data_IF_501287231591
#
_entry.id   IF_501287231591
#
_cell.length_a   1.000
_cell.length_b   1.000
_cell.length_c   1.000
_cell.angle_alpha   90.00
_cell.angle_beta   90.00
_cell.angle_gamma   90.00
#
_symmetry.space_group_name_H-M   'P 1'
#
loop_
_entity.id
_entity.type
_entity.pdbx_description
1 polymer ?
#
# COMPACT_ATOMS: atom_id res chain seq x y z
N UNK A 1 -47.39 -71.30 4.51
CA UNK A 1 -47.10 -70.90 5.68
C UNK A 1 -45.48 -69.95 5.14
N UNK A 2 -45.15 -68.99 5.85
CA UNK A 2 -43.98 -68.14 5.60
C UNK A 2 -43.05 -68.20 4.58
N UNK A 3 -42.95 -67.32 4.04
CA UNK A 3 -42.87 -65.84 4.26
C UNK A 3 -41.48 -65.57 4.14
N UNK A 4 -41.08 -64.57 3.25
CA UNK A 4 -39.37 -63.41 3.58
C UNK A 4 -39.80 -62.99 1.56
N UNK A 5 -40.24 -61.37 2.06
CA UNK A 5 -40.13 -60.45 0.73
C UNK A 5 -38.24 -59.87 0.04
N UNK A 6 -38.23 -60.37 -0.65
CA UNK A 6 -36.80 -59.53 -1.39
C UNK A 6 -36.69 -58.50 -1.56
N UNK A 7 -35.45 -57.52 -1.25
CA UNK A 7 -35.74 -56.09 -1.93
C UNK A 7 -35.02 -56.40 -3.02
N UNK A 8 -35.31 -55.35 -4.10
CA UNK A 8 -35.22 -55.28 -5.60
C UNK A 8 -33.20 -55.17 -5.75
N UNK A 9 -32.61 -55.52 -6.83
CA UNK A 9 -31.74 -55.06 -7.30
C UNK A 9 -31.80 -53.71 -7.80
N UNK A 10 -30.43 -53.45 -7.63
CA UNK A 10 -29.53 -52.89 -9.06
C UNK A 10 -28.32 -51.90 -8.95
N UNK A 11 -27.28 -52.32 -9.49
CA UNK A 11 -26.27 -51.68 -10.19
C UNK A 11 -25.26 -50.36 -9.97
N UNK A 12 -24.30 -50.72 -9.07
CA UNK A 12 -23.15 -50.25 -9.20
C UNK A 12 -22.59 -49.48 -10.34
N UNK A 13 -23.41 -48.14 -10.96
CA UNK A 13 -22.07 -48.04 -11.67
C UNK A 13 -21.62 -46.98 -11.60
N UNK A 14 -20.41 -46.59 -12.40
CA UNK A 14 -19.49 -45.95 -12.27
C UNK A 14 -19.51 -44.47 -12.76
N UNK A 15 -19.56 -43.27 -12.12
CA UNK A 15 -19.71 -42.17 -13.05
C UNK A 15 -18.65 -40.89 -12.70
N UNK A 16 -17.87 -40.49 -13.76
CA UNK A 16 -17.25 -39.36 -13.84
C UNK A 16 -17.36 -38.36 -14.10
N UNK A 17 -16.53 -37.25 -12.87
CA UNK A 17 -16.79 -35.80 -13.00
C UNK A 17 -17.81 -34.88 -13.08
N UNK A 18 -18.08 -33.76 -12.19
CA UNK A 18 -18.23 -32.54 -12.19
C UNK A 18 -17.65 -31.68 -10.95
N UNK A 19 -16.24 -31.11 -11.31
CA UNK A 19 -16.07 -30.09 -9.79
C UNK A 19 -17.11 -28.96 -10.55
N UNK A 20 -17.87 -28.49 -9.40
CA UNK A 20 -18.78 -27.39 -9.76
C UNK A 20 -17.52 -26.09 -9.83
N UNK A 21 -17.04 -25.91 -11.13
CA UNK A 21 -16.57 -24.55 -11.25
C UNK A 21 -17.97 -23.90 -11.05
N UNK A 22 -17.50 -23.24 -9.85
CA UNK A 22 -18.23 -21.85 -9.72
C UNK A 22 -17.50 -20.35 -10.68
N UNK A 23 -18.52 -20.46 -11.71
CA UNK A 23 -18.28 -19.04 -12.36
C UNK A 23 -18.43 -18.32 -11.63
N UNK A 24 -17.38 -17.45 -10.98
CA UNK A 24 -17.67 -16.28 -10.24
C UNK A 24 -17.88 -15.32 -11.17
N UNK A 25 -19.21 -14.65 -10.92
CA UNK A 25 -19.65 -13.75 -11.69
C UNK A 25 -18.49 -12.20 -11.51
N UNK A 26 -17.63 -12.35 -12.49
CA UNK A 26 -16.33 -11.05 -12.06
C UNK A 26 -17.76 -9.58 -12.19
N UNK A 27 -17.99 -9.21 -11.08
CA UNK A 27 -18.62 -7.94 -10.77
C UNK A 27 -17.36 -7.00 -11.23
N UNK A 28 -17.36 -6.47 -12.21
CA UNK A 28 -16.20 -5.67 -12.59
C UNK A 28 -15.92 -4.29 -11.82
N UNK A 29 -14.68 -4.50 -11.37
CA UNK A 29 -14.67 -3.41 -10.28
C UNK A 29 -14.28 -2.39 -10.89
N UNK A 30 -15.17 -1.25 -10.31
CA UNK A 30 -15.50 0.38 -11.03
C UNK A 30 -14.64 1.29 -10.83
N UNK A 31 -13.79 1.34 -9.86
CA UNK A 31 -12.77 2.34 -9.41
C UNK A 31 -11.55 1.43 -8.68
N UNK A 32 -10.12 2.31 -8.65
CA UNK A 32 -9.12 0.95 -7.70
C UNK A 32 -8.33 0.60 -8.62
N UNK A 33 -7.15 -0.24 -8.36
CA UNK A 33 -6.42 -0.74 -9.06
C UNK A 33 -6.86 -2.06 -9.63
N UNK A 34 -7.39 -2.30 -10.81
CA UNK A 34 -8.14 -3.45 -11.04
C UNK A 34 -7.12 -4.18 -11.47
N UNK A 35 -6.22 -5.40 -10.51
CA UNK A 35 -5.57 -6.71 -10.98
C UNK A 35 -6.22 -7.84 -11.12
N UNK A 36 -6.78 -7.50 -12.48
CA UNK A 36 -7.49 -8.00 -13.19
C UNK A 36 -6.63 -9.46 -14.50
N UNK A 37 -5.78 -9.70 -13.84
CA UNK A 37 -4.30 -10.46 -13.73
C UNK A 37 -3.49 -11.26 -12.34
N UNK A 38 -4.10 -12.75 -13.01
CA UNK A 38 -3.42 -13.06 -11.46
C UNK A 38 -1.94 -12.94 -11.13
N UNK A 39 -1.59 -12.56 -10.05
CA UNK A 39 -0.79 -12.57 -9.51
C UNK A 39 -0.62 -14.09 -8.62
N UNK A 40 -0.12 -14.48 -9.49
CA UNK A 40 0.94 -16.01 -8.92
C UNK A 40 1.56 -15.05 -7.65
N UNK A 41 2.06 -16.13 -6.52
CA UNK A 41 2.33 -15.25 -5.57
C UNK A 41 3.70 -15.71 -6.11
N UNK A 42 4.04 -14.16 -6.44
CA UNK A 42 5.66 -14.61 -6.57
C UNK A 42 6.33 -14.62 -5.05
N UNK A 43 6.97 -15.59 -4.86
CA UNK A 43 7.80 -15.88 -3.86
C UNK A 43 8.46 -14.72 -3.82
N UNK A 44 8.63 -13.88 -2.40
CA UNK A 44 9.55 -12.73 -1.97
C UNK A 44 10.64 -13.57 -2.39
N UNK A 45 11.43 -12.05 -3.20
CA UNK A 45 12.70 -12.70 -3.08
C UNK A 45 13.46 -12.92 -2.07
N UNK A 46 14.80 -13.68 -1.85
CA UNK A 46 15.64 -14.21 0.01
C UNK A 46 15.04 -13.06 0.61
N UNK A 47 15.15 -12.84 1.91
CA UNK A 47 15.10 -11.79 2.59
C UNK A 47 16.47 -11.62 3.15
N UNK A 48 17.02 -10.07 3.07
CA UNK A 48 18.64 -10.14 3.65
C UNK A 48 18.55 -9.70 4.72
N UNK A 49 19.51 -9.53 5.35
CA UNK A 49 19.83 -9.04 6.90
C UNK A 49 20.18 -7.56 7.15
N UNK A 50 19.48 -6.54 6.10
CA UNK A 50 20.21 -5.24 6.18
C UNK A 50 19.24 -4.32 6.94
N UNK A 51 19.42 -3.98 8.24
CA UNK A 51 18.94 -3.05 9.69
C UNK A 51 18.54 -1.45 8.94
N UNK A 52 17.61 -1.54 8.47
CA UNK A 52 16.86 -0.15 7.97
C UNK A 52 17.19 1.37 8.57
N UNK A 53 16.95 0.73 9.99
CA UNK A 53 17.71 1.97 10.72
C UNK A 53 18.86 2.32 10.17
N UNK A 54 19.97 1.82 9.72
CA UNK A 54 21.53 2.18 9.25
C UNK A 54 21.26 2.67 7.80
N UNK A 55 19.78 2.50 7.19
CA UNK A 55 19.90 3.34 5.82
C UNK A 55 19.31 4.27 5.99
N UNK A 56 18.15 4.01 6.59
CA UNK A 56 17.02 5.11 7.24
C UNK A 56 17.85 5.96 8.25
N UNK A 57 18.62 6.82 8.00
CA UNK A 57 19.72 7.79 9.78
C UNK A 57 18.79 8.67 9.85
N UNK A 58 19.04 9.30 11.27
CA UNK A 58 18.44 10.40 11.03
C UNK A 58 19.19 11.93 10.39
N UNK A 59 20.03 11.62 9.63
CA UNK A 59 20.52 12.94 9.14
C UNK A 59 19.78 12.38 7.57
N UNK A 60 19.35 11.30 6.71
CA UNK A 60 19.16 11.24 5.58
C UNK A 60 17.23 11.50 6.42
N UNK A 61 16.53 11.24 7.56
CA UNK A 61 15.30 11.49 7.79
C UNK A 61 15.12 13.15 7.72
N UNK A 62 15.90 13.63 8.34
CA UNK A 62 15.80 15.45 8.37
C UNK A 62 16.39 16.21 7.24
N UNK A 63 17.09 15.75 6.11
CA UNK A 63 17.05 16.23 5.07
C UNK A 63 16.11 15.99 4.02
N UNK A 64 15.17 15.16 4.25
CA UNK A 64 13.97 15.34 3.96
C UNK A 64 12.86 16.49 4.67
N UNK A 65 12.39 16.18 6.25
CA UNK A 65 11.47 17.08 6.84
C UNK A 65 12.15 18.58 7.13
N UNK A 66 13.50 18.59 6.89
CA UNK A 66 13.63 20.19 7.18
C UNK A 66 13.72 21.26 5.87
N UNK A 67 13.15 20.42 4.67
CA UNK A 67 12.66 21.01 3.73
C UNK A 67 11.70 21.74 3.51
N UNK A 68 10.71 21.11 4.34
CA UNK A 68 9.34 21.67 4.88
C UNK A 68 9.29 22.76 6.06
N UNK A 69 8.67 23.98 5.71
CA UNK A 69 8.30 24.99 6.46
C UNK A 69 8.03 25.38 7.83
N UNK A 70 9.04 25.98 8.71
CA UNK A 70 8.83 25.68 10.05
C UNK A 70 7.84 25.53 10.55
N UNK A 71 6.73 26.24 10.40
CA UNK A 71 5.25 26.10 10.69
C UNK A 71 4.65 25.10 10.31
N UNK A 72 4.53 24.15 9.68
CA UNK A 72 3.96 22.96 9.09
C UNK A 72 4.03 22.25 10.13
N UNK A 73 2.74 21.38 10.56
CA UNK A 73 2.46 20.60 11.74
C UNK A 73 2.82 19.46 11.17
N UNK A 74 3.18 18.66 10.13
CA UNK A 74 4.08 17.55 10.25
C UNK A 74 5.37 17.46 10.52
N UNK A 75 5.79 18.85 11.29
CA UNK A 75 7.25 18.92 12.04
C UNK A 75 6.90 18.76 13.45
N UNK A 76 6.02 18.71 13.83
CA UNK A 76 5.71 18.23 15.01
C UNK A 76 5.14 16.63 15.29
N UNK A 77 4.88 15.98 13.93
CA UNK A 77 3.82 14.34 14.13
C UNK A 77 5.06 13.94 13.57
N UNK A 78 5.89 14.05 12.42
CA UNK A 78 6.39 12.92 11.99
C UNK A 78 8.01 12.50 12.35
N UNK A 79 7.97 11.34 12.75
CA UNK A 79 9.85 11.56 13.28
C UNK A 79 10.57 10.03 12.79
N UNK A 80 11.73 9.87 12.49
CA UNK A 80 12.51 9.19 12.39
C UNK A 80 11.74 7.52 13.73
N UNK A 81 11.88 8.23 14.64
CA UNK A 81 11.95 7.36 15.78
C UNK A 81 10.18 6.43 15.37
N UNK A 82 9.57 6.93 15.46
CA UNK A 82 8.16 6.49 15.06
C UNK A 82 7.90 5.99 13.76
N UNK A 83 8.76 6.43 12.91
CA UNK A 83 8.92 5.22 11.42
C UNK A 83 9.44 4.34 11.69
N UNK A 84 10.68 4.10 13.03
CA UNK A 84 11.07 2.93 13.20
C UNK A 84 10.41 2.32 14.19
N UNK A 85 9.72 2.84 15.03
CA UNK A 85 8.44 1.80 15.96
C UNK A 85 7.75 0.70 14.78
N UNK A 86 7.20 2.23 13.63
CA UNK A 86 6.27 0.89 13.32
C UNK A 86 6.28 0.24 12.30
N UNK A 87 7.85 0.36 11.68
CA UNK A 87 8.51 -0.63 10.72
C UNK A 87 8.61 -1.92 11.86
N UNK A 88 8.56 -2.12 13.12
CA UNK A 88 8.16 -3.35 13.66
C UNK A 88 7.43 -4.12 13.26
N UNK A 89 6.11 -3.63 12.37
CA UNK A 89 4.92 -4.59 12.59
C UNK A 89 5.36 -4.93 10.55
N UNK A 90 6.42 -4.45 10.04
CA UNK A 90 6.44 -4.62 8.71
C UNK A 90 8.02 -5.13 8.22
N UNK A 91 8.44 -6.38 8.83
CA UNK A 91 9.44 -6.23 8.71
C UNK A 91 10.59 -7.17 7.79
N UNK A 92 9.27 -7.23 6.47
CA UNK A 92 9.52 -7.19 5.19
C UNK A 92 10.00 -6.08 4.39
N UNK A 93 9.20 -5.20 4.88
CA UNK A 93 9.91 -3.53 3.86
C UNK A 93 11.44 -3.48 4.37
N UNK A 94 11.86 -2.99 3.02
CA UNK A 94 13.58 -2.84 2.79
C UNK A 94 14.74 -4.20 3.46
N UNK A 95 13.41 -5.14 3.25
CA UNK A 95 14.32 -6.34 3.37
C UNK A 95 14.59 -7.44 2.14
N UNK A 96 13.90 -7.25 1.15
CA UNK A 96 13.80 -8.14 -0.03
C UNK A 96 15.30 -7.96 -1.20
N UNK A 97 15.89 -9.23 -1.00
CA UNK A 97 16.99 -9.09 -2.81
C UNK A 97 17.78 -8.05 -2.00
N UNK A 98 18.65 -7.74 -2.66
CA UNK A 98 19.66 -7.32 -2.51
C UNK A 98 20.34 -5.72 -1.35
N UNK A 99 21.33 -5.90 -1.41
CA UNK A 99 20.97 -4.14 -0.18
C UNK A 99 20.89 -3.21 -1.10
N UNK A 100 21.40 -3.40 -2.69
CA UNK A 100 20.67 -2.33 -3.30
C UNK A 100 19.41 -2.39 -3.60
N UNK A 101 18.53 -3.20 -3.25
CA UNK A 101 17.45 -3.51 -3.92
C UNK A 101 16.64 -2.75 -2.11
N UNK A 102 17.17 -2.97 -1.36
CA UNK A 102 16.92 -2.29 0.46
C UNK A 102 16.69 -1.05 -0.01
N UNK A 103 18.17 -0.17 -0.26
CA UNK A 103 18.19 1.52 -0.39
C UNK A 103 17.00 1.99 -1.30
N UNK A 104 17.08 1.01 -2.72
CA UNK A 104 15.98 1.62 -3.74
C UNK A 104 14.57 1.45 -3.17
N UNK A 105 13.74 0.33 -2.71
CA UNK A 105 12.86 0.20 -2.29
C UNK A 105 12.42 1.38 -1.08
N UNK A 106 13.49 2.32 0.15
CA UNK A 106 13.03 2.87 0.90
C UNK A 106 13.39 3.90 0.41
N UNK A 107 14.53 4.79 -0.78
CA UNK A 107 14.37 5.84 -1.48
C UNK A 107 12.58 5.79 -2.41
N UNK A 108 12.53 4.64 -2.65
CA UNK A 108 11.32 5.15 -3.49
C UNK A 108 10.15 5.19 -2.85
N UNK A 109 9.96 4.59 -1.56
CA UNK A 109 8.53 4.73 -0.53
C UNK A 109 8.91 6.11 0.26
N UNK A 110 10.21 6.74 0.66
CA UNK A 110 10.11 8.46 0.91
C UNK A 110 10.31 9.38 -0.17
N UNK A 111 10.72 8.77 -1.30
CA UNK A 111 10.27 9.64 -2.68
C UNK A 111 8.37 9.91 -2.31
N UNK A 112 7.52 8.96 -2.47
CA UNK A 112 6.56 9.13 -2.45
C UNK A 112 5.85 9.77 -1.28
N UNK A 113 6.36 9.21 -0.10
CA UNK A 113 6.13 9.86 1.23
C UNK A 113 5.98 11.33 1.16
N UNK A 114 7.33 12.16 1.30
CA UNK A 114 7.63 13.37 0.59
C UNK A 114 6.27 14.18 -0.73
N UNK A 115 6.42 13.12 -1.42
CA UNK A 115 5.74 14.19 -2.63
C UNK A 115 3.95 14.48 -1.64
N UNK A 116 3.29 13.19 -1.32
CA UNK A 116 2.39 13.16 -1.07
C UNK A 116 1.98 14.13 0.27
N UNK A 117 2.94 14.24 1.05
CA UNK A 117 3.19 15.21 2.11
C UNK A 117 3.76 16.19 1.81
N UNK A 118 4.09 17.42 0.80
CA UNK A 118 5.34 17.90 0.76
C UNK A 118 6.07 18.00 1.50
N UNK A 119 6.65 17.24 1.55
CA UNK A 119 7.92 16.71 2.91
C UNK A 119 7.84 16.51 4.21
N UNK A 120 6.81 15.85 3.91
CA UNK A 120 6.19 15.73 5.65
C UNK A 120 5.66 16.94 6.34
N UNK A 121 5.25 17.73 5.90
CA UNK A 121 4.33 19.21 5.77
C UNK A 121 3.07 18.88 6.30
N UNK A 122 2.19 18.09 5.30
CA UNK A 122 0.98 17.52 5.81
C UNK A 122 0.64 16.36 6.19
N UNK A 123 -0.53 16.56 7.25
CA UNK A 123 -0.82 15.02 7.72
C UNK A 123 -1.81 14.92 7.28
N UNK A 124 -3.23 15.70 6.80
CA UNK A 124 -4.36 15.59 6.45
C UNK A 124 -4.33 15.89 4.52
N UNK A 125 -4.67 15.49 3.41
CA UNK A 125 -5.64 16.22 2.45
C UNK A 125 -5.50 17.87 2.75
N UNK A 126 -5.34 18.50 1.56
CA UNK A 126 -5.83 19.79 1.56
C UNK A 126 -7.05 20.14 1.22
N UNK A 127 -7.81 20.58 1.86
CA UNK A 127 -10.02 20.60 1.73
C UNK A 127 -9.98 19.26 1.87
N UNK A 128 -9.43 17.89 2.87
CA UNK A 128 -9.99 16.59 2.85
C UNK A 128 -11.50 16.35 3.19
N UNK A 129 -11.72 17.19 4.49
CA UNK A 129 -13.22 17.32 4.71
C UNK A 129 -13.63 17.61 4.43
N UNK A 130 -13.86 18.23 3.21
CA UNK A 130 -15.21 18.44 1.92
C UNK A 130 -15.38 17.43 1.27
N UNK A 131 -14.29 16.46 1.47
CA UNK A 131 -14.12 15.41 0.27
C UNK A 131 -14.60 14.32 1.40
N UNK A 132 -15.38 13.20 0.84
CA UNK A 132 -15.99 12.19 1.88
C UNK A 132 -15.43 10.65 1.06
N UNK A 133 -14.47 10.63 0.45
CA UNK A 133 -13.94 9.20 0.01
C UNK A 133 -14.49 8.07 -0.13
N UNK A 134 -16.02 8.32 0.07
CA UNK A 134 -16.56 7.07 0.07
C UNK A 134 -16.94 6.25 -1.03
N UNK A 135 -16.52 4.88 -0.90
CA UNK A 135 -17.48 4.25 -1.95
C UNK A 135 -18.17 3.03 -1.77
N UNK A 136 -19.71 3.36 -1.42
CA UNK A 136 -21.05 2.97 -0.99
C UNK A 136 -21.24 1.65 -1.55
N UNK A 137 -20.73 1.21 -2.59
CA UNK A 137 -20.96 0.16 -3.52
C UNK A 137 -19.86 -0.86 -2.68
N UNK A 138 -19.24 -0.45 -1.92
CA UNK A 138 -17.86 -1.57 -1.00
C UNK A 138 -18.99 -1.91 0.40
N UNK A 139 -19.24 -2.91 0.26
CA UNK A 139 -19.76 -3.81 0.88
C UNK A 139 -19.58 -4.49 2.14
N UNK A 140 -17.71 -4.86 1.59
CA UNK A 140 -16.76 -5.04 2.91
C UNK A 140 -16.32 -4.49 3.70
N UNK A 141 -16.47 -3.48 3.26
CA UNK A 141 -15.60 -1.77 4.37
C UNK A 141 -16.69 -0.94 4.18
N UNK A 142 -17.98 -1.37 4.85
CA UNK A 142 -18.82 0.35 4.85
C UNK A 142 -18.33 1.33 5.15
N UNK A 143 -19.27 2.28 4.52
CA UNK A 143 -18.93 3.75 5.26
C UNK A 143 -19.64 3.95 6.39
N UNK A 144 -18.91 4.35 7.46
CA UNK A 144 -19.06 4.70 8.57
C UNK A 144 -20.30 6.38 8.60
N UNK A 145 -21.24 6.52 9.50
CA UNK A 145 -22.29 7.95 9.07
C UNK A 145 -21.59 8.80 9.80
N UNK A 146 -21.09 9.83 9.07
CA UNK A 146 -20.57 11.07 9.32
C UNK A 146 -18.91 10.91 9.35
N UNK A 147 -18.39 9.92 8.67
CA UNK A 147 -16.48 9.90 8.63
C UNK A 147 -16.39 10.03 6.90
N UNK A 148 -15.42 10.72 6.86
CA UNK A 148 -14.64 10.84 5.38
C UNK A 148 -13.44 9.97 5.24
N UNK A 149 -12.94 9.45 4.37
CA UNK A 149 -11.68 8.74 4.14
C UNK A 149 -10.60 9.52 3.34
N UNK A 150 -10.57 10.61 3.19
CA UNK A 150 -9.91 11.59 3.05
C UNK A 150 -8.39 11.27 2.55
N UNK A 151 -7.63 11.67 2.23
CA UNK A 151 -5.85 11.29 2.06
C UNK A 151 -5.26 11.97 3.67
N UNK A 152 -4.54 10.73 4.62
CA UNK A 152 -4.35 11.27 5.57
C UNK A 152 -2.30 10.32 5.73
N UNK A 153 -1.66 10.70 6.54
CA UNK A 153 -0.56 10.10 6.31
C UNK A 153 0.44 10.29 5.77
N UNK A 154 1.34 9.66 5.60
CA UNK A 154 2.56 9.64 4.20
C UNK A 154 2.22 8.82 3.27
N UNK A 155 1.57 8.20 2.86
CA UNK A 155 1.28 7.67 1.82
C UNK A 155 -0.45 8.14 1.18
N UNK A 156 -0.80 9.84 2.04
CA UNK A 156 -2.14 10.05 2.11
C UNK A 156 -3.42 8.90 1.74
N UNK A 157 -3.48 8.07 2.57
CA UNK A 157 -4.35 6.65 2.41
C UNK A 157 -5.59 7.27 2.33
N UNK A 158 -6.17 7.02 1.66
CA UNK A 158 -7.73 7.44 1.10
C UNK A 158 -8.57 6.33 0.50
N UNK A 159 -9.91 6.16 0.90
CA UNK A 159 -11.03 5.65 0.59
C UNK A 159 -11.36 4.51 1.81
N UNK A 160 -12.40 4.42 2.05
CA UNK A 160 -12.89 3.27 3.01
C UNK A 160 -12.51 1.79 2.88
N UNK A 161 -12.31 1.45 1.35
CA UNK A 161 -11.47 0.07 0.94
C UNK A 161 -10.36 -0.10 1.55
N UNK A 162 -9.68 1.03 1.68
CA UNK A 162 -8.51 0.92 1.81
C UNK A 162 -8.13 1.35 3.70
N UNK A 163 -9.08 2.20 4.13
CA UNK A 163 -9.09 2.41 5.60
C UNK A 163 -8.99 0.78 6.51
N UNK A 164 -10.27 0.34 6.06
CA UNK A 164 -11.08 -0.58 6.53
C UNK A 164 -9.67 -2.06 6.90
N UNK A 165 -9.09 -2.22 5.93
CA UNK A 165 -8.13 -3.41 6.51
C UNK A 165 -6.96 -2.93 6.71
N UNK A 166 -6.30 -1.93 6.33
CA UNK A 166 -5.72 -1.04 7.04
C UNK A 166 -5.65 -0.92 8.86
N UNK A 167 -6.73 -0.62 8.93
CA UNK A 167 -7.24 -0.79 10.56
C UNK A 167 -7.07 -2.24 10.72
N UNK A 168 -7.47 -2.93 10.33
CA UNK A 168 -7.31 -4.34 10.89
C UNK A 168 -5.71 -4.86 10.57
N UNK A 169 -5.20 -4.65 9.81
CA UNK A 169 -3.78 -5.08 10.32
C UNK A 169 -2.86 -4.50 11.24
N UNK A 170 -3.48 -2.93 11.06
CA UNK A 170 -2.53 -1.80 12.24
C UNK A 170 -3.02 -2.29 13.81
N UNK A 171 -4.21 -2.83 13.94
CA UNK A 171 -4.90 -2.88 15.28
C UNK A 171 -5.70 -2.09 15.63
N UNK A 172 -6.32 -0.62 14.75
CA UNK A 172 -7.07 0.07 15.02
C UNK A 172 -8.39 -0.03 14.12
N UNK A 173 -9.99 0.28 14.55
CA UNK A 173 -10.58 0.76 14.06
C UNK A 173 -10.61 2.16 13.46
N UNK A 174 -9.94 2.37 11.72
CA UNK A 174 -9.87 2.96 10.48
C UNK A 174 -11.01 3.17 10.40
N UNK A 175 -11.82 2.16 10.39
CA UNK A 175 -13.10 2.61 9.34
C UNK A 175 -14.16 3.31 10.24
N UNK A 176 -14.36 3.37 11.52
CA UNK A 176 -15.10 3.95 12.14
C UNK A 176 -14.69 5.33 13.15
N UNK A 177 -13.38 5.07 12.85
CA UNK A 177 -12.20 6.74 13.43
C UNK A 177 -11.12 6.81 12.63
N UNK A 178 -11.04 7.02 11.51
CA UNK A 178 -10.00 7.19 10.31
C UNK A 178 -9.51 8.86 10.34
N UNK A 179 -9.83 9.38 11.17
CA UNK A 179 -9.43 10.13 11.78
C UNK A 179 -7.97 10.06 12.74
N UNK A 180 -7.74 8.88 13.60
CA UNK A 180 -6.88 7.91 13.99
C UNK A 180 -5.21 8.18 13.26
N UNK A 181 -5.54 8.08 11.38
CA UNK A 181 -4.11 8.30 11.01
C UNK A 181 -3.45 9.34 11.00
N UNK A 182 -4.62 10.50 11.53
CA UNK A 182 -4.09 11.91 11.68
C UNK A 182 -3.96 12.26 13.30
N UNK A 183 -4.03 11.64 13.89
CA UNK A 183 -4.06 11.96 14.84
C UNK A 183 -2.66 10.87 15.82
N UNK A 184 -2.12 9.95 15.27
CA UNK A 184 -1.25 8.94 15.92
C UNK A 184 -0.32 8.80 15.55
N UNK A 185 0.90 8.99 15.18
CA UNK A 185 2.09 9.05 14.44
C UNK A 185 2.52 7.69 13.67
N UNK A 186 2.24 6.96 15.03
CA UNK A 186 2.43 5.95 14.61
C UNK A 186 1.93 4.86 13.77
N UNK A 187 0.47 4.94 14.35
CA UNK A 187 -0.82 4.67 13.34
C UNK A 187 -0.24 4.81 11.84
N UNK A 188 -0.19 6.82 11.69
CA UNK A 188 0.41 7.15 10.13
C UNK A 188 1.03 6.65 9.17
N UNK A 189 2.02 5.89 10.40
CA UNK A 189 3.62 5.22 9.57
C UNK A 189 2.88 3.77 9.50
N UNK A 190 2.14 3.50 10.38
CA UNK A 190 1.48 1.77 9.71
C UNK A 190 0.43 1.93 8.76
N UNK A 191 0.18 2.69 8.09
CA UNK A 191 -1.09 2.63 7.46
C UNK A 191 -0.33 3.19 6.09
N UNK A 192 0.81 3.81 5.84
CA UNK A 192 2.21 3.77 4.80
C UNK A 192 2.53 2.56 4.37
N UNK A 193 2.76 1.99 5.56
CA UNK A 193 3.38 0.48 5.17
C UNK A 193 3.14 -0.42 5.22
N UNK A 194 2.24 -0.27 5.38
CA UNK A 194 0.93 -1.32 5.03
C UNK A 194 0.19 -0.72 4.00
N UNK A 195 0.02 0.05 3.11
CA UNK A 195 -0.28 0.05 1.94
C UNK A 195 1.13 -0.12 1.31
N UNK A 196 2.06 0.09 1.35
CA UNK A 196 3.15 -0.17 0.61
C UNK A 196 3.66 -1.14 0.44
N UNK A 197 3.60 -2.21 1.66
CA UNK A 197 3.51 -4.02 1.64
C UNK A 197 2.82 -4.35 0.89
N UNK A 198 1.27 -4.40 0.77
CA UNK A 198 0.19 -4.96 0.42
C UNK A 198 0.27 -4.54 -1.24
N UNK A 199 0.99 -3.47 -1.92
CA UNK A 199 -0.08 -2.49 -2.86
C UNK A 199 1.04 -2.03 -4.31
N UNK A 200 2.74 -2.00 -3.49
CA UNK A 200 3.98 -1.24 -3.75
C UNK A 200 5.39 -1.83 -3.80
N UNK A 201 5.34 -2.79 -2.43
CA UNK A 201 6.35 -3.44 -2.64
C UNK A 201 6.91 -4.49 -3.57
N UNK A 202 6.08 -5.58 -4.38
CA UNK A 202 6.24 -6.44 -5.03
C UNK A 202 6.45 -5.55 -6.62
N UNK A 203 5.56 -4.99 -6.66
CA UNK A 203 6.19 -4.01 -8.38
C UNK A 203 7.35 -3.35 -8.25
N UNK A 204 8.19 -3.21 -7.29
CA UNK A 204 9.42 -1.68 -6.86
C UNK A 204 10.34 -2.78 -7.45
N UNK A 205 9.80 -4.33 -6.53
CA UNK A 205 11.16 -5.30 -7.11
C UNK A 205 11.27 -5.85 -7.98
N UNK A 206 10.08 -5.76 -9.11
CA UNK A 206 10.49 -6.42 -10.28
C UNK A 206 10.05 -5.78 -11.40
N UNK A 207 9.58 -4.18 -11.50
CA UNK A 207 9.47 -3.64 -12.44
C UNK A 207 10.01 -2.68 -12.74
N UNK A 208 10.81 -2.00 -11.38
CA UNK A 208 11.06 -0.05 -11.16
C UNK A 208 9.85 0.96 -10.53
N UNK A 209 10.86 1.96 -10.23
CA UNK A 209 10.29 3.12 -9.82
C UNK A 209 8.78 3.52 -10.37
N UNK A 210 8.45 3.65 -11.38
CA UNK A 210 7.36 3.48 -12.41
C UNK A 210 6.21 2.97 -12.39
N UNK A 211 6.16 1.53 -11.69
CA UNK A 211 5.52 0.56 -11.45
C UNK A 211 5.24 0.85 -10.13
N UNK A 212 5.79 1.94 -8.96
CA UNK A 212 5.33 2.21 -7.82
C UNK A 212 4.03 3.64 -8.31
N UNK A 213 4.59 4.44 -9.00
CA UNK A 213 3.61 5.56 -9.28
C UNK A 213 3.05 5.19 -9.45
N UNK A 214 2.93 3.87 -10.57
CA UNK A 214 1.54 3.76 -11.25
C UNK A 214 0.50 2.53 -9.90
N UNK A 215 1.47 2.18 -9.48
CA UNK A 215 0.63 1.31 -7.94
C UNK A 215 -0.43 2.09 -7.11
N UNK A 216 0.06 3.72 -7.16
CA UNK A 216 -0.18 4.24 -5.39
C UNK A 216 -1.24 5.40 -6.57
N UNK A 217 -0.78 5.93 -7.66
CA UNK A 217 -2.22 6.70 -8.32
C UNK A 217 -1.68 6.64 -10.02
N UNK A 218 -1.64 5.61 -10.89
CA UNK A 218 -1.68 5.45 -11.91
C UNK A 218 -2.58 5.86 -13.12
N UNK A 219 -3.70 5.96 -12.58
CA UNK A 219 -5.29 6.34 -13.29
C UNK A 219 -5.17 7.99 -13.29
N UNK A 220 -4.24 8.53 -12.59
CA UNK A 220 -3.87 9.91 -12.75
C UNK A 220 -2.83 10.96 -13.46
N UNK A 221 -1.84 10.14 -13.32
CA UNK A 221 -0.66 11.00 -13.60
C UNK A 221 0.47 10.20 -14.42
N UNK A 222 0.23 8.52 -14.35
CA UNK A 222 0.89 7.85 -15.59
C UNK A 222 0.34 8.12 -17.28
N UNK A 223 0.57 7.64 -18.13
CA UNK A 223 0.55 7.48 -19.52
C UNK A 223 0.51 9.12 -20.21
N UNK A 224 0.75 10.00 -19.55
CA UNK A 224 0.86 11.02 -20.09
C UNK A 224 -0.39 12.47 -19.55
N UNK A 225 -0.80 11.62 -18.25
CA UNK A 225 -2.25 12.35 -17.61
C UNK A 225 -1.41 13.32 -16.91
N UNK A 226 -0.29 13.40 -15.88
CA UNK A 226 0.19 14.25 -15.48
C UNK A 226 2.14 14.05 -15.26
N UNK A 227 2.80 14.53 -16.25
CA UNK A 227 3.71 14.18 -16.27
C UNK A 227 4.68 14.95 -15.73
N UNK A 228 4.26 16.17 -14.94
CA UNK A 228 4.52 17.11 -13.73
C UNK A 228 5.05 16.17 -12.97
N UNK A 229 3.96 15.84 -12.38
CA UNK A 229 3.97 15.04 -10.95
C UNK A 229 4.26 13.90 -11.18
N UNK A 230 4.69 12.86 -11.82
CA UNK A 230 5.47 11.59 -12.57
C UNK A 230 6.92 12.12 -12.93
N UNK A 231 7.43 13.48 -13.02
CA UNK A 231 8.36 13.89 -12.79
C UNK A 231 8.98 14.36 -11.76
N UNK A 232 8.32 15.15 -10.70
CA UNK A 232 8.77 15.91 -9.34
C UNK A 232 8.96 14.34 -8.16
N UNK A 233 8.20 13.36 -8.74
CA UNK A 233 8.29 11.82 -7.77
C UNK A 233 9.60 10.93 -8.19
N UNK A 234 9.94 11.26 -9.47
CA UNK A 234 11.09 10.54 -10.46
C UNK A 234 12.60 11.19 -9.59
N UNK A 235 12.25 12.99 -9.44
CA UNK A 235 13.11 13.61 -9.22
C UNK A 235 13.43 13.32 -7.54
N UNK A 236 12.85 13.27 -6.53
CA UNK A 236 12.66 12.87 -5.30
C UNK A 236 13.76 11.39 -5.26
N UNK A 237 12.85 10.84 -6.08
CA UNK A 237 13.42 9.16 -6.14
C UNK A 237 15.20 9.30 -6.47
N UNK A 238 15.28 9.98 -7.23
CA UNK A 238 16.99 9.78 -7.86
C UNK A 238 17.65 10.89 -6.82
N UNK A 239 17.22 12.16 -6.16
CA UNK A 239 18.10 12.64 -5.21
C UNK A 239 18.36 11.01 -3.84
N UNK A 240 16.98 10.76 -3.45
CA UNK A 240 17.35 9.89 -2.35
C UNK A 240 18.10 8.85 -2.55
N UNK A 241 18.37 8.19 -3.79
CA UNK A 241 19.06 6.90 -4.21
C UNK A 241 20.42 7.68 -4.40
N UNK A 242 20.59 9.26 -4.79
CA UNK A 242 21.84 9.33 -4.82
C UNK A 242 22.89 9.66 -2.94
N UNK A 243 21.66 9.86 -2.09
CA UNK A 243 22.05 10.03 -0.89
C UNK A 243 22.14 8.98 -0.54
N UNK A 244 21.82 8.14 -0.84
CA UNK A 244 22.10 6.53 -0.27
C UNK A 244 22.79 5.48 -0.89
N UNK A 245 23.60 6.32 -2.17
CA UNK A 245 25.07 5.59 -2.38
C UNK A 245 24.58 4.47 -3.45
N UNK A 246 22.90 4.46 -3.84
CA UNK A 246 22.69 3.44 -5.11
C UNK A 246 22.22 4.26 -6.52
N UNK A 247 22.26 3.41 -7.56
CA UNK A 247 21.59 3.43 -8.57
C UNK A 247 20.32 3.39 -8.59
N UNK A 248 19.43 4.21 -9.26
CA UNK A 248 18.24 4.10 -9.34
C UNK A 248 17.58 3.44 -10.02
N UNK A 249 18.35 2.54 -10.83
CA UNK A 249 17.72 2.06 -12.31
C UNK A 249 17.40 2.05 -13.11
N UNK A 250 16.58 0.98 -13.92
CA UNK A 250 15.48 1.77 -15.22
C UNK A 250 14.14 1.93 -15.00
N UNK A 251 13.31 2.06 -16.00
CA UNK A 251 12.10 2.16 -15.86
C UNK A 251 11.72 3.28 -14.92
N UNK A 252 12.23 4.61 -14.36
CA UNK A 252 11.94 5.46 -13.47
C UNK A 252 10.13 6.14 -14.00
N UNK A 253 10.09 5.73 -15.32
CA UNK A 253 8.67 6.70 -15.44
C UNK A 253 7.70 5.92 -15.65
N UNK A 254 6.30 6.41 -15.64
CA UNK A 254 5.21 5.56 -16.13
C UNK A 254 4.29 6.82 -16.71
#
# INVERSE_FOLDING_TARGET
MMGKKLPSMSIVKLAITFQKIRVLKIVGCKQGPCYAGQISPSTPGPSNDVNVADIVTQEFFNSIIDQADSSCAGKNFYSRAVFLDALGSYNQFGRVGSVDDSKREIAAAFAHFTHETGHFCYIEEKDGASKDYCDESNTEYPCAPNKGYYGRGPIQLSWNFNYGPAGKDSGFDELNSPETVANDPLVSFKTALWYWMNHVHNVMNQQGFGATVRAINGRLECDGVDPNTVKARVDYYTQYCSQLGVAPGDKLNC
#
